data_IF_838513914165
#
_entry.id   IF_838513914165
#
_cell.length_a   1.000
_cell.length_b   1.000
_cell.length_c   1.000
_cell.angle_alpha   90.00
_cell.angle_beta   90.00
_cell.angle_gamma   90.00
#
_symmetry.space_group_name_H-M   'P 1'
#
loop_
_entity.id
_entity.type
_entity.pdbx_description
1 polymer ?
#
# COMPACT_ATOMS: atom_id res chain seq x y z
N UNK A 1 8.03 -37.50 -2.03
CA UNK A 1 8.95 -36.76 -1.15
C UNK A 1 9.16 -35.69 -2.16
N UNK A 2 8.83 -34.42 -1.94
CA UNK A 2 9.17 -33.08 -2.56
C UNK A 2 9.67 -32.42 -1.67
N UNK A 3 10.94 -31.82 -1.82
CA UNK A 3 11.98 -31.10 -1.56
C UNK A 3 11.69 -29.12 -1.73
N UNK A 4 11.34 -28.89 -1.32
CA UNK A 4 11.11 -27.41 -1.55
C UNK A 4 12.71 -26.66 -0.97
N UNK A 5 13.79 -25.97 -1.46
CA UNK A 5 14.61 -24.88 -1.24
C UNK A 5 14.43 -23.66 -1.50
N UNK A 6 14.45 -22.83 -0.46
CA UNK A 6 14.03 -21.41 0.08
C UNK A 6 15.49 -20.82 -0.42
N UNK A 7 15.31 -20.32 -1.53
CA UNK A 7 16.14 -19.10 -2.17
C UNK A 7 16.64 -17.79 -1.15
N UNK A 8 17.21 -17.37 -0.49
CA UNK A 8 17.95 -16.34 0.62
C UNK A 8 18.61 -15.06 -1.05
N UNK A 9 17.85 -13.92 -0.94
CA UNK A 9 18.08 -12.56 -1.55
C UNK A 9 19.32 -12.39 -1.12
N UNK A 10 20.79 -12.28 -1.85
CA UNK A 10 21.40 -11.53 -1.14
C UNK A 10 21.98 -9.87 -1.76
N UNK A 11 22.66 -9.24 -1.01
CA UNK A 11 22.04 -7.80 -1.40
C UNK A 11 23.39 -7.43 -2.29
N UNK A 12 23.23 -6.31 -3.03
CA UNK A 12 23.89 -5.41 -4.05
C UNK A 12 25.88 -5.10 -3.97
N UNK A 13 26.29 -5.91 -4.19
CA UNK A 13 27.81 -5.93 -4.47
C UNK A 13 27.86 -4.84 -5.28
N UNK A 14 28.87 -3.44 -5.41
CA UNK A 14 28.90 -3.08 -6.68
C UNK A 14 29.27 -3.14 -7.92
N UNK A 15 28.60 -3.17 -8.79
CA UNK A 15 28.57 -3.53 -10.21
C UNK A 15 29.54 -3.92 -10.73
N UNK A 16 30.35 -2.74 -10.87
CA UNK A 16 32.12 -2.92 -11.47
C UNK A 16 33.11 -3.49 -11.19
N UNK A 17 32.81 -3.15 -9.01
CA UNK A 17 34.06 -4.44 -8.60
C UNK A 17 33.88 -5.67 -8.55
N UNK A 18 32.55 -5.89 -8.92
CA UNK A 18 32.35 -7.96 -8.91
C UNK A 18 32.72 -8.12 -10.50
N UNK A 19 32.75 -6.98 -11.51
CA UNK A 19 33.10 -7.68 -13.03
C UNK A 19 34.61 -7.80 -13.48
N UNK A 20 35.63 -6.88 -12.18
CA UNK A 20 37.04 -7.19 -12.25
C UNK A 20 37.38 -8.02 -11.16
N UNK A 21 36.36 -8.60 -10.39
CA UNK A 21 37.04 -9.77 -9.92
C UNK A 21 36.36 -11.18 -10.60
N UNK A 22 35.04 -10.94 -11.36
CA UNK A 22 34.65 -12.03 -11.93
C UNK A 22 35.17 -12.43 -13.33
N UNK A 23 36.17 -11.80 -13.61
CA UNK A 23 36.96 -11.79 -14.90
C UNK A 23 38.24 -12.94 -14.73
N UNK A 24 38.77 -13.48 -14.03
CA UNK A 24 39.13 -14.65 -13.50
C UNK A 24 38.00 -15.86 -12.85
N UNK A 25 38.50 -17.24 -13.65
CA UNK A 25 37.31 -18.31 -13.69
C UNK A 25 37.16 -19.23 -12.05
N UNK A 26 36.40 -19.18 -11.70
CA UNK A 26 36.44 -19.50 -10.22
C UNK A 26 36.35 -18.97 -8.90
N UNK A 27 36.20 -18.31 -8.43
CA UNK A 27 35.79 -17.73 -6.73
C UNK A 27 34.66 -17.44 -6.39
N UNK A 28 34.64 -18.19 -5.29
CA UNK A 28 33.41 -17.88 -4.27
C UNK A 28 33.97 -17.48 -2.93
N UNK A 29 33.75 -16.47 -1.81
CA UNK A 29 34.45 -15.98 -0.94
C UNK A 29 33.28 -16.35 0.03
N UNK A 30 33.84 -17.27 1.13
CA UNK A 30 32.96 -17.65 2.49
C UNK A 30 33.88 -17.12 3.66
N UNK A 31 33.42 -16.43 4.25
CA UNK A 31 33.52 -16.21 6.23
C UNK A 31 33.34 -16.93 7.14
N UNK A 32 33.87 -17.51 7.95
CA UNK A 32 33.99 -18.30 8.67
C UNK A 32 34.59 -18.11 10.14
N UNK A 33 33.84 -16.83 11.05
CA UNK A 33 34.91 -16.65 11.72
C UNK A 33 35.98 -15.83 11.68
N UNK A 34 37.40 -16.52 11.69
CA UNK A 34 38.54 -15.65 11.56
C UNK A 34 38.73 -15.99 10.22
N UNK A 35 38.71 -17.42 9.55
CA UNK A 35 39.29 -17.53 8.10
C UNK A 35 38.29 -17.39 7.13
N UNK A 36 38.79 -16.33 6.48
CA UNK A 36 38.65 -16.47 4.79
C UNK A 36 39.03 -17.55 4.04
N UNK A 37 37.86 -18.35 3.78
CA UNK A 37 38.43 -19.62 2.86
C UNK A 37 38.26 -19.39 1.67
N UNK A 38 39.30 -18.97 0.77
CA UNK A 38 39.40 -18.91 -0.76
C UNK A 38 39.29 -20.58 -1.35
N UNK A 39 38.25 -20.76 -1.83
CA UNK A 39 37.53 -21.94 -2.71
C UNK A 39 38.84 -21.54 -4.15
N UNK A 40 39.69 -22.49 -3.77
CA UNK A 40 41.38 -22.24 -5.13
C UNK A 40 42.96 -22.33 -4.78
N UNK A 41 42.64 -22.31 -3.47
CA UNK A 41 44.01 -23.00 -2.65
C UNK A 41 43.97 -22.02 -1.17
N UNK A 42 44.56 -22.79 -0.41
CA UNK A 42 45.24 -22.24 0.76
C UNK A 42 46.66 -21.20 0.53
N UNK A 43 46.18 -19.75 0.35
CA UNK A 43 47.34 -19.31 0.67
C UNK A 43 47.05 -18.74 1.93
N UNK A 44 48.15 -18.50 3.24
CA UNK A 44 48.14 -17.96 4.16
C UNK A 44 48.14 -16.14 3.78
N UNK A 45 46.64 -15.99 4.02
CA UNK A 45 46.68 -14.18 3.77
C UNK A 45 47.67 -13.83 5.27
N UNK A 46 47.84 -12.60 4.58
CA UNK A 46 48.92 -12.02 5.64
C UNK A 46 47.89 -11.28 6.87
N UNK A 47 48.15 -11.46 7.86
CA UNK A 47 47.12 -10.62 8.89
C UNK A 47 46.91 -9.36 8.59
N UNK A 48 47.63 -8.64 7.61
CA UNK A 48 47.85 -7.09 7.55
C UNK A 48 46.36 -7.05 6.85
N UNK A 49 46.59 -7.99 5.59
CA UNK A 49 45.33 -7.90 4.41
C UNK A 49 44.25 -8.05 4.84
N UNK A 50 43.78 -9.41 5.98
CA UNK A 50 42.83 -9.78 6.27
C UNK A 50 42.15 -8.19 7.24
N UNK A 51 42.85 -7.68 8.03
CA UNK A 51 42.69 -6.60 8.67
C UNK A 51 42.23 -5.49 7.64
N UNK A 52 42.53 -5.19 6.63
CA UNK A 52 41.77 -3.99 5.54
C UNK A 52 40.90 -4.76 5.03
N UNK A 53 40.57 -5.75 4.71
CA UNK A 53 39.42 -6.36 4.07
C UNK A 53 38.11 -6.34 5.41
N UNK A 54 38.59 -7.03 6.20
CA UNK A 54 37.55 -6.96 6.96
C UNK A 54 36.91 -5.11 7.39
N UNK A 55 38.12 -4.31 7.34
CA UNK A 55 38.00 -2.97 7.20
C UNK A 55 37.17 -1.97 6.15
N UNK A 56 37.36 -2.90 5.39
CA UNK A 56 36.75 -2.53 3.75
C UNK A 56 35.45 -3.05 3.60
N UNK A 57 34.82 -4.39 4.15
CA UNK A 57 33.89 -4.64 4.43
C UNK A 57 32.76 -3.84 5.41
N UNK A 58 33.32 -3.62 6.77
CA UNK A 58 32.76 -2.57 7.86
C UNK A 58 31.99 -1.33 6.73
N UNK A 59 33.12 -0.98 6.65
CA UNK A 59 33.10 0.60 5.63
C UNK A 59 31.56 0.32 4.96
N UNK A 60 31.50 -0.69 3.80
CA UNK A 60 30.84 -1.13 2.67
C UNK A 60 29.32 -0.87 3.23
N UNK A 61 29.17 -2.07 4.53
CA UNK A 61 28.04 -1.85 5.43
C UNK A 61 27.22 -0.94 5.80
N UNK A 62 28.33 -0.28 6.74
CA UNK A 62 27.76 1.03 7.37
C UNK A 62 27.18 1.84 6.26
N UNK A 63 27.92 2.16 4.76
CA UNK A 63 27.31 3.08 3.54
C UNK A 63 25.89 2.26 3.31
N UNK A 64 26.02 1.10 3.07
CA UNK A 64 24.65 0.44 2.96
C UNK A 64 23.74 0.68 3.49
N UNK A 65 23.77 0.70 5.11
CA UNK A 65 22.92 0.84 6.09
C UNK A 65 22.15 2.41 6.03
N UNK A 66 23.56 3.37 5.64
CA UNK A 66 23.23 5.28 5.61
C UNK A 66 22.25 4.55 4.53
N UNK A 67 22.09 4.61 3.13
CA UNK A 67 21.33 4.54 2.07
C UNK A 67 19.93 4.00 2.41
N UNK A 68 19.71 2.75 3.23
CA UNK A 68 18.26 2.40 3.65
C UNK A 68 17.99 3.17 4.24
N UNK A 69 18.77 4.07 5.70
CA UNK A 69 18.09 4.81 6.54
C UNK A 69 17.35 6.32 5.08
N UNK A 70 18.03 6.38 4.48
CA UNK A 70 17.95 7.77 3.49
C UNK A 70 16.96 7.43 2.38
N UNK A 71 16.67 6.08 1.78
CA UNK A 71 15.38 5.61 1.36
C UNK A 71 14.30 5.59 2.15
N UNK A 72 14.26 5.16 3.52
CA UNK A 72 13.32 5.26 4.30
C UNK A 72 12.74 6.44 4.86
N UNK A 73 13.52 7.26 5.09
CA UNK A 73 13.46 8.74 5.08
C UNK A 73 12.42 9.09 3.80
N UNK A 74 12.94 9.03 2.96
CA UNK A 74 12.78 9.42 1.66
C UNK A 74 11.38 8.60 1.47
N UNK A 75 10.79 7.58 1.59
CA UNK A 75 10.09 7.39 1.57
C UNK A 75 8.42 7.68 2.72
N UNK A 76 9.45 7.84 3.94
CA UNK A 76 8.24 8.62 5.04
C UNK A 76 7.97 9.98 4.46
N UNK A 77 8.79 10.91 4.20
CA UNK A 77 8.62 12.06 3.93
C UNK A 77 7.61 12.07 2.23
N UNK A 78 7.78 11.17 1.06
CA UNK A 78 6.74 11.24 0.75
C UNK A 78 5.53 10.13 0.53
N UNK A 79 5.38 9.35 1.88
CA UNK A 79 4.20 9.32 1.97
C UNK A 79 3.23 10.31 2.78
N UNK A 80 3.99 10.94 3.75
CA UNK A 80 3.72 12.36 4.30
C UNK A 80 3.65 13.50 3.12
N UNK A 81 4.07 13.69 2.36
CA UNK A 81 3.49 14.43 1.18
C UNK A 81 2.54 13.89 0.01
N UNK A 82 2.44 12.68 0.29
CA UNK A 82 1.13 12.35 -0.44
C UNK A 82 0.05 12.12 0.78
N UNK A 83 -0.20 12.48 1.30
CA UNK A 83 -1.23 12.92 2.70
C UNK A 83 -1.03 14.15 2.43
N UNK A 84 -0.22 15.20 2.26
CA UNK A 84 -0.43 17.34 2.28
C UNK A 84 -0.76 17.39 0.86
N UNK A 85 -0.01 16.46 -0.16
CA UNK A 85 -0.41 17.15 -1.56
C UNK A 85 -1.70 16.43 -2.12
N UNK A 86 -2.51 16.26 -1.43
CA UNK A 86 -3.85 15.06 -2.35
C UNK A 86 -4.29 15.65 -3.44
N UNK A 87 -4.87 15.16 -4.28
CA UNK A 87 -6.07 15.14 -5.08
C UNK A 87 -6.74 14.72 -3.82
N UNK A 88 -7.35 15.54 -3.16
CA UNK A 88 -8.66 15.23 -2.39
C UNK A 88 -8.96 13.85 -2.51
N UNK A 89 -8.95 12.87 -1.84
CA UNK A 89 -9.70 11.30 -1.77
C UNK A 89 -11.05 11.73 -2.28
N UNK A 90 -11.79 12.89 -0.91
CA UNK A 90 -12.75 13.50 -1.54
C UNK A 90 -13.72 13.77 -2.33
N UNK A 91 -12.01 14.32 -3.43
CA UNK A 91 -13.43 15.15 -4.75
C UNK A 91 -13.18 14.16 -6.11
N UNK A 92 -12.51 13.06 -5.87
CA UNK A 92 -12.85 11.21 -6.90
C UNK A 92 -14.48 11.24 -6.45
N UNK A 93 -14.70 10.86 -5.42
CA UNK A 93 -16.10 10.78 -4.60
C UNK A 93 -17.07 11.84 -5.16
N UNK A 94 -16.72 12.82 -4.85
CA UNK A 94 -17.52 13.93 -5.56
C UNK A 94 -17.84 13.98 -7.06
N UNK A 95 -16.98 13.73 -8.15
CA UNK A 95 -17.33 13.72 -9.50
C UNK A 95 -18.09 12.54 -9.63
N UNK A 96 -18.49 11.44 -8.76
CA UNK A 96 -19.18 10.21 -8.54
C UNK A 96 -20.94 10.67 -8.38
N UNK A 97 -21.54 10.24 -9.70
CA UNK A 97 -23.42 10.86 -9.55
C UNK A 97 -23.62 9.79 -8.94
N UNK A 98 -23.18 8.15 -8.68
CA UNK A 98 -23.90 7.36 -7.67
C UNK A 98 -22.93 7.12 -7.48
N UNK A 99 -23.54 6.85 -5.74
CA UNK A 99 -22.35 6.01 -4.68
C UNK A 99 -22.72 4.77 -4.01
N UNK A 100 -21.80 3.87 -3.68
CA UNK A 100 -22.04 2.85 -2.85
C UNK A 100 -22.62 3.37 -0.89
N UNK A 101 -22.91 2.17 -0.60
CA UNK A 101 -23.45 2.89 0.97
C UNK A 101 -21.91 3.00 1.56
N UNK A 102 -20.44 2.38 1.56
CA UNK A 102 -19.56 2.54 1.45
C UNK A 102 -19.31 4.12 1.75
N UNK A 103 -19.66 4.72 0.05
CA UNK A 103 -18.81 5.60 -0.34
C UNK A 103 -19.63 6.73 0.10
N UNK A 104 -21.00 6.84 0.44
CA UNK A 104 -22.10 7.69 0.79
C UNK A 104 -21.75 7.67 2.60
N UNK A 105 -21.45 6.62 3.14
CA UNK A 105 -21.02 6.98 4.56
C UNK A 105 -19.64 7.57 4.25
N UNK A 106 -18.96 7.39 3.83
CA UNK A 106 -17.03 8.54 3.93
C UNK A 106 -17.34 9.74 3.41
N UNK A 107 -18.40 9.93 2.55
CA UNK A 107 -18.87 11.37 1.86
C UNK A 107 -19.83 11.93 3.48
N UNK A 108 -20.55 11.36 3.73
CA UNK A 108 -21.27 11.98 5.25
C UNK A 108 -20.61 11.92 6.32
N UNK A 109 -19.74 11.09 6.29
CA UNK A 109 -19.28 11.36 8.06
C UNK A 109 -19.75 10.51 9.05
N UNK A 110 -20.48 9.14 7.94
CA UNK A 110 -21.33 8.47 8.95
C UNK A 110 -20.87 7.37 9.16
N UNK A 111 -21.51 6.41 9.84
CA UNK A 111 -21.26 4.79 9.82
C UNK A 111 -22.22 4.17 8.32
N UNK A 112 -21.93 3.08 7.91
CA UNK A 112 -22.34 2.46 6.91
C UNK A 112 -23.80 1.91 7.28
N UNK A 113 -23.79 1.73 8.63
CA UNK A 113 -24.88 0.95 9.12
C UNK A 113 -26.10 2.09 9.17
N UNK A 114 -25.95 3.50 9.34
CA UNK A 114 -26.61 4.79 9.40
C UNK A 114 -27.34 4.66 7.75
N UNK A 115 -26.39 4.86 6.90
CA UNK A 115 -26.73 5.11 5.70
C UNK A 115 -27.74 3.78 6.00
N UNK A 116 -27.29 2.68 5.53
CA UNK A 116 -28.64 1.49 5.24
C UNK A 116 -29.26 1.83 5.76
N UNK A 117 -29.86 2.03 7.74
CA UNK A 117 -30.85 2.08 7.97
C UNK A 117 -31.86 3.04 7.38
N UNK A 118 -31.11 4.38 7.39
CA UNK A 118 -32.10 5.79 6.18
C UNK A 118 -33.02 5.10 5.09
N UNK A 119 -31.72 4.38 4.35
CA UNK A 119 -32.27 3.51 3.13
C UNK A 119 -33.38 2.47 3.24
N UNK A 120 -33.30 1.85 4.19
CA UNK A 120 -34.25 0.98 5.01
C UNK A 120 -35.89 1.51 5.59
N UNK A 121 -35.47 2.60 6.22
CA UNK A 121 -36.91 3.43 6.59
C UNK A 121 -37.60 4.32 5.86
N UNK A 122 -36.76 4.91 4.11
CA UNK A 122 -36.79 5.39 3.51
C UNK A 122 -36.63 6.91 2.79
N UNK A 123 -36.34 7.13 4.13
CA UNK A 123 -35.87 8.64 4.90
C UNK A 123 -34.82 9.27 3.48
N UNK A 124 -33.47 7.93 3.20
CA UNK A 124 -32.98 8.48 2.01
C UNK A 124 -33.07 7.26 0.94
N UNK A 125 -33.14 8.40 -0.26
CA UNK A 125 -33.62 7.70 -1.54
C UNK A 125 -32.32 6.98 -2.14
N UNK A 126 -32.27 6.11 -2.51
CA UNK A 126 -31.70 5.01 -3.24
C UNK A 126 -32.45 3.73 -3.97
N UNK A 127 -31.67 2.78 -5.05
CA UNK A 127 -31.76 2.11 -5.60
C UNK A 127 -31.22 0.55 -5.42
N UNK A 128 -31.86 -0.25 -5.18
CA UNK A 128 -31.66 -1.82 -5.53
C UNK A 128 -32.17 -2.50 -6.01
N UNK A 129 -31.46 -3.35 -6.85
CA UNK A 129 -31.79 -4.08 -7.85
C UNK A 129 -32.80 -5.59 -7.91
N UNK A 130 -32.27 -6.25 -6.77
CA UNK A 130 -33.21 -7.04 -5.79
C UNK A 130 -32.98 -7.16 -4.27
N UNK A 131 -33.32 -8.02 -3.69
CA UNK A 131 -33.44 -7.91 -2.25
C UNK A 131 -31.91 -8.36 -1.97
N UNK A 132 -31.41 -7.47 -1.25
CA UNK A 132 -30.28 -7.53 -0.45
C UNK A 132 -29.15 -7.82 -1.76
N UNK A 133 -29.49 -6.82 -2.77
CA UNK A 133 -28.06 -6.40 -3.40
C UNK A 133 -27.32 -5.24 -2.91
N UNK A 134 -26.28 -4.63 -3.62
CA UNK A 134 -25.68 -3.27 -3.26
C UNK A 134 -26.78 -2.08 -3.33
N UNK A 135 -27.08 -1.22 -2.79
CA UNK A 135 -27.63 -0.01 -2.89
C UNK A 135 -27.03 0.81 -3.82
N UNK A 136 -27.26 2.00 -4.67
CA UNK A 136 -27.40 2.60 -5.68
C UNK A 136 -27.83 3.87 -4.94
N UNK A 137 -26.48 4.87 -4.52
CA UNK A 137 -27.34 6.59 -3.97
C UNK A 137 -26.88 7.61 -4.78
N UNK A 138 -27.93 8.25 -5.66
CA UNK A 138 -27.86 9.75 -6.44
C UNK A 138 -26.99 10.88 -5.34
N UNK A 139 -26.02 11.35 -6.09
CA UNK A 139 -25.55 12.22 -4.80
C UNK A 139 -26.62 13.35 -4.79
N UNK A 140 -27.04 14.15 -5.37
CA UNK A 140 -27.81 15.34 -5.11
C UNK A 140 -29.26 14.35 -4.04
N UNK A 141 -29.43 13.02 -3.78
CA UNK A 141 -30.43 12.87 -3.08
C UNK A 141 -29.95 12.68 -1.64
N UNK A 142 -28.50 11.99 -1.31
CA UNK A 142 -27.64 12.47 -0.45
C UNK A 142 -27.39 13.32 0.69
N UNK A 143 -27.46 14.56 -0.81
CA UNK A 143 -27.48 15.96 -0.52
C UNK A 143 -28.22 16.79 0.39
N UNK A 144 -29.66 16.22 -0.32
CA UNK A 144 -30.93 16.66 0.05
C UNK A 144 -30.93 16.35 1.76
N UNK A 145 -30.80 14.82 1.70
CA UNK A 145 -31.29 13.98 2.96
C UNK A 145 -30.07 14.61 3.87
N UNK A 146 -29.11 15.05 3.74
CA UNK A 146 -27.99 15.75 4.51
C UNK A 146 -27.84 16.65 5.39
N UNK A 147 -28.76 17.73 3.73
CA UNK A 147 -29.38 19.54 4.13
C UNK A 147 -30.47 19.36 5.56
N UNK A 148 -31.26 18.49 5.48
CA UNK A 148 -32.23 17.72 5.75
C UNK A 148 -33.72 18.38 4.95
N UNK A 149 -33.49 18.94 4.12
CA UNK A 149 -34.29 19.70 2.57
C UNK A 149 -35.23 18.18 2.08
N UNK A 150 -36.52 17.58 2.16
CA UNK A 150 -36.94 17.15 1.48
C UNK A 150 -36.76 17.11 0.09
N UNK A 151 -35.89 16.18 -0.29
CA UNK A 151 -35.79 16.51 -1.92
C UNK A 151 -36.98 16.50 -2.13
N UNK A 152 -37.73 17.44 -3.11
CA UNK A 152 -39.23 17.42 -3.97
C UNK A 152 -39.58 16.10 -4.22
N UNK A 153 -38.88 14.68 -4.66
CA UNK A 153 -39.21 13.42 -4.82
C UNK A 153 -40.27 12.81 -3.73
N UNK A 154 -41.67 13.22 -3.75
CA UNK A 154 -42.32 12.12 -3.22
C UNK A 154 -41.56 10.86 -2.65
N UNK A 155 -41.45 10.31 -1.79
CA UNK A 155 -41.23 9.28 -1.36
C UNK A 155 -42.08 8.20 -1.76
N UNK A 156 -41.23 7.66 -3.12
CA UNK A 156 -42.26 6.44 -4.03
C UNK A 156 -41.71 5.24 -3.50
N UNK A 157 -43.01 4.32 -3.58
CA UNK A 157 -42.13 2.75 -3.85
C UNK A 157 -41.71 2.57 -4.86
N UNK A 158 -41.39 1.11 -4.75
CA UNK A 158 -40.30 0.64 -6.09
C UNK A 158 -41.21 0.90 -6.81
N UNK A 159 -42.47 0.80 -7.32
CA UNK A 159 -43.34 1.30 -8.72
C UNK A 159 -43.99 2.61 -8.67
N UNK A 160 -42.94 3.53 -8.25
CA UNK A 160 -43.29 4.95 -8.27
C UNK A 160 -44.71 5.65 -7.67
N UNK A 161 -45.23 4.89 -6.98
CA UNK A 161 -46.43 5.08 -6.24
C UNK A 161 -45.99 6.27 -4.77
N UNK A 162 -47.05 7.33 -4.34
CA UNK A 162 -46.53 7.81 -3.15
C UNK A 162 -46.83 7.12 -2.05
N UNK A 163 -46.16 6.51 -0.85
CA UNK A 163 -46.54 6.04 -0.08
C UNK A 163 -47.58 7.03 1.00
N UNK A 164 -48.42 6.28 0.72
CA UNK A 164 -49.96 7.14 1.85
C UNK A 164 -48.75 7.32 3.41
N UNK A 165 -48.74 8.56 4.10
CA UNK A 165 -48.94 9.13 5.32
C UNK A 165 -49.48 8.46 6.53
N UNK A 166 -49.11 7.34 7.18
CA UNK A 166 -49.89 6.75 7.80
C UNK A 166 -50.42 7.90 9.11
#
# INVERSE_FOLDING_TARGET
MVKRSFAARPASVSLERMREIAAGPDFTVRVDGTNVIWFGGTREADPEDARLYAAALLAAAEKAERRLQEQRQERKLARAAAIDAGPSEKSWLDERIWHSTSTAAEYAGMSSTTIVKALQSGELTGVQRTRNARWRIHRDELEAWLSGSTSGRVATDSWGRPKKRR
#
